data_IF_816819992592
#
_entry.id   IF_816819992592
#
_cell.length_a   1.000
_cell.length_b   1.000
_cell.length_c   1.000
_cell.angle_alpha   90.00
_cell.angle_beta   90.00
_cell.angle_gamma   90.00
#
_symmetry.space_group_name_H-M   'P 1'
#
loop_
_entity.id
_entity.type
_entity.pdbx_description
1 polymer ?
#
# COMPACT_ATOMS: atom_id res chain seq x y z
N UNK A 1 -0.38 9.53 -2.41
CA UNK A 1 0.79 8.08 -3.03
C UNK A 1 1.99 8.59 -3.27
N UNK A 2 1.68 10.03 -4.35
CA UNK A 2 3.06 11.07 -5.21
C UNK A 2 4.20 10.90 -4.21
N UNK A 3 3.69 11.36 -2.83
CA UNK A 3 4.96 11.10 -1.92
C UNK A 3 5.98 10.34 -1.75
N UNK A 4 5.15 9.35 -1.31
CA UNK A 4 5.99 8.17 -1.11
C UNK A 4 6.72 7.79 -2.52
N UNK A 5 6.52 8.06 -3.60
CA UNK A 5 6.65 7.80 -4.58
C UNK A 5 8.25 8.59 -5.05
N UNK A 6 8.06 10.10 -4.72
CA UNK A 6 9.03 11.04 -4.39
C UNK A 6 10.26 10.59 -3.95
N UNK A 7 9.72 10.44 -2.05
CA UNK A 7 10.78 9.62 -0.93
C UNK A 7 11.24 9.13 -1.91
N UNK A 8 10.86 8.16 -2.48
CA UNK A 8 11.71 6.93 -3.04
C UNK A 8 12.38 7.18 -4.29
N UNK A 9 11.99 7.72 -4.99
CA UNK A 9 12.69 8.52 -5.99
C UNK A 9 14.19 9.15 -5.85
N UNK A 10 13.88 9.80 -4.85
CA UNK A 10 15.12 10.11 -4.32
C UNK A 10 16.27 9.23 -3.58
N UNK A 11 16.15 8.34 -3.79
CA UNK A 11 17.15 6.94 -3.43
C UNK A 11 17.45 6.83 -1.91
N UNK A 12 16.39 7.44 -1.25
CA UNK A 12 16.93 7.22 0.30
C UNK A 12 16.14 5.75 0.97
N UNK A 13 17.08 5.53 1.68
CA UNK A 13 17.05 4.37 2.57
C UNK A 13 16.05 4.16 3.36
N UNK A 14 15.52 5.44 3.62
CA UNK A 14 13.64 5.43 4.55
C UNK A 14 13.17 4.34 4.59
N UNK A 15 12.09 3.86 5.31
CA UNK A 15 11.00 3.26 5.20
C UNK A 15 9.61 3.84 5.22
N UNK A 16 8.94 2.98 4.08
CA UNK A 16 7.77 3.97 4.19
C UNK A 16 6.46 3.39 4.68
N UNK A 17 5.83 4.27 5.44
CA UNK A 17 4.91 3.49 6.06
C UNK A 17 3.35 4.72 5.95
N UNK A 18 2.24 3.94 5.64
CA UNK A 18 1.15 4.95 5.65
C UNK A 18 0.36 4.68 7.14
N UNK A 19 -0.41 5.90 7.51
CA UNK A 19 -1.32 6.10 8.00
C UNK A 19 -2.61 6.28 7.72
N UNK A 20 -3.92 5.91 7.24
CA UNK A 20 -4.64 6.20 6.69
C UNK A 20 -6.23 5.67 7.54
N UNK A 21 -7.69 5.95 7.03
CA UNK A 21 -8.82 6.03 7.02
C UNK A 21 -9.09 4.89 6.26
N UNK A 22 -8.59 4.86 5.19
CA UNK A 22 -8.69 3.89 4.11
C UNK A 22 -8.21 2.37 3.77
N UNK A 23 -9.08 1.54 3.55
CA UNK A 23 -8.80 0.29 3.32
C UNK A 23 -9.12 -0.22 1.53
N UNK A 24 -9.66 0.49 1.28
CA UNK A 24 -9.33 0.56 -0.89
C UNK A 24 -8.26 -0.37 -1.26
N UNK A 25 -8.69 -1.27 -1.81
CA UNK A 25 -7.58 -2.42 -2.47
C UNK A 25 -6.99 -1.69 -3.00
N UNK A 26 -7.18 -0.52 -3.81
CA UNK A 26 -6.45 0.25 -5.16
C UNK A 26 -5.43 0.70 -4.48
N UNK A 27 -5.90 1.58 -3.10
CA UNK A 27 -4.73 1.97 -2.36
C UNK A 27 -3.86 1.21 -1.28
N UNK A 28 -3.87 0.12 -0.91
CA UNK A 28 -3.28 -0.95 -0.54
C UNK A 28 -2.33 -1.34 -1.95
N UNK A 29 -3.21 -1.75 -3.40
CA UNK A 29 -1.99 -2.00 -3.94
C UNK A 29 -0.97 -1.39 -4.44
N UNK A 30 -1.34 0.17 -5.00
CA UNK A 30 -0.56 1.36 -4.97
C UNK A 30 0.56 1.57 -3.66
N UNK A 31 0.07 1.11 -2.72
CA UNK A 31 1.15 1.14 -1.43
C UNK A 31 2.42 0.42 -1.63
N UNK A 32 1.53 -0.91 -1.54
CA UNK A 32 2.55 -2.30 -1.81
C UNK A 32 3.50 -2.05 -3.08
N UNK A 33 2.64 -2.12 -3.81
CA UNK A 33 3.86 -1.32 -5.39
C UNK A 33 4.90 -0.33 -5.23
N UNK A 34 4.94 0.52 -4.42
CA UNK A 34 5.32 1.62 -4.03
C UNK A 34 6.86 1.23 -2.94
N UNK A 35 6.68 -0.08 -2.22
CA UNK A 35 7.74 -0.93 -1.65
C UNK A 35 7.53 -0.10 -0.20
N UNK A 36 6.06 -0.10 0.61
CA UNK A 36 5.60 0.49 1.97
C UNK A 36 5.92 -0.84 2.81
N UNK A 37 6.71 -0.43 3.71
CA UNK A 37 6.73 -1.01 4.67
C UNK A 37 5.44 -1.45 5.43
N UNK A 38 5.04 -0.36 5.61
CA UNK A 38 3.96 -0.64 6.39
C UNK A 38 2.12 0.12 5.95
N UNK A 39 1.73 -0.36 6.30
CA UNK A 39 -0.47 0.16 6.15
C UNK A 39 -0.72 0.13 7.60
N UNK A 40 -1.15 1.48 8.10
CA UNK A 40 -1.84 1.35 9.77
C UNK A 40 -2.78 2.60 9.48
N UNK A 41 -4.29 1.72 10.26
CA UNK A 41 -5.12 2.69 10.20
C UNK A 41 -5.49 3.61 11.28
N UNK A 42 -5.76 4.47 10.84
CA UNK A 42 -6.25 5.69 11.62
C UNK A 42 -7.32 5.01 13.04
N UNK A 43 -6.71 5.63 14.19
CA UNK A 43 -7.59 4.88 15.27
C UNK A 43 -6.54 3.76 16.07
N UNK A 44 -5.50 3.13 16.03
CA UNK A 44 -4.52 3.06 16.77
C UNK A 44 -3.97 4.13 17.78
N UNK A 45 -4.02 3.38 19.04
CA UNK A 45 -3.67 4.34 20.17
C UNK A 45 -2.48 4.59 19.84
N UNK A 46 -2.12 6.13 20.33
CA UNK A 46 -0.59 6.60 20.24
C UNK A 46 0.26 5.31 20.38
N UNK A 47 0.54 4.70 21.62
CA UNK A 47 1.46 3.64 22.39
C UNK A 47 1.58 2.83 21.04
N UNK A 48 0.48 2.37 20.50
CA UNK A 48 0.61 1.24 19.22
C UNK A 48 1.27 1.77 18.40
N UNK A 49 0.68 2.64 17.84
CA UNK A 49 1.52 3.82 17.04
C UNK A 49 3.24 3.65 16.36
N UNK A 50 3.63 4.00 17.86
CA UNK A 50 5.24 4.49 18.28
C UNK A 50 5.65 2.75 18.71
N UNK A 51 4.93 1.50 18.89
CA UNK A 51 5.43 0.14 18.51
C UNK A 51 5.59 -0.31 17.04
N UNK A 52 4.47 0.16 16.23
CA UNK A 52 4.35 -0.16 14.82
C UNK A 52 5.08 0.93 14.45
N UNK A 53 5.60 1.86 14.64
CA UNK A 53 6.71 2.64 14.02
C UNK A 53 8.24 2.00 14.05
N UNK A 54 8.60 1.67 15.38
CA UNK A 54 9.80 1.12 15.56
C UNK A 54 10.14 -0.17 15.17
N UNK A 55 8.88 -1.22 14.80
CA UNK A 55 8.89 -2.54 13.57
C UNK A 55 9.22 -2.26 12.44
N UNK A 56 8.66 -1.11 12.17
CA UNK A 56 8.66 -0.66 10.65
C UNK A 56 10.28 -0.09 10.55
N UNK A 57 10.45 0.49 11.69
CA UNK A 57 12.02 1.16 11.68
C UNK A 57 13.31 0.29 11.48
N UNK A 58 12.94 -1.02 12.04
CA UNK A 58 14.06 -2.19 11.41
C UNK A 58 13.43 -2.84 10.26
N UNK A 59 12.53 -2.32 9.73
CA UNK A 59 12.00 -3.49 8.45
C UNK A 59 10.92 -4.62 8.39
N UNK A 60 10.33 -4.47 9.93
CA UNK A 60 9.17 -5.31 9.80
C UNK A 60 8.02 -4.91 9.53
N UNK A 61 7.55 -5.52 8.52
CA UNK A 61 6.42 -5.81 7.80
C UNK A 61 4.90 -5.09 8.91
N UNK A 62 4.14 -4.13 8.17
CA UNK A 62 3.20 -4.10 9.60
C UNK A 62 1.81 -3.83 8.85
N UNK A 63 1.33 -4.81 8.50
CA UNK A 63 -0.31 -4.00 7.68
C UNK A 63 -1.49 -4.75 8.85
N UNK A 64 -2.48 -3.70 8.96
CA UNK A 64 -3.57 -3.88 9.69
C UNK A 64 -4.62 -5.42 9.27
N UNK A 65 -5.29 -6.66 9.82
CA UNK A 65 -6.32 -7.26 9.46
C UNK A 65 -6.46 -7.69 7.79
N UNK A 66 -7.57 -6.17 8.15
CA UNK A 66 -8.11 -5.99 7.03
C UNK A 66 -7.06 -5.69 5.77
N UNK A 67 -5.89 -5.21 5.64
CA UNK A 67 -5.07 -4.76 4.83
C UNK A 67 -4.23 -6.07 4.50
N UNK A 68 -3.69 -7.09 4.85
CA UNK A 68 -2.95 -8.08 4.72
C UNK A 68 -3.49 -9.28 4.03
N UNK A 69 -5.08 -9.33 4.58
CA UNK A 69 -6.37 -9.90 3.38
C UNK A 69 -5.84 -9.23 1.90
N UNK A 70 -6.06 -8.33 1.82
CA UNK A 70 -6.07 -7.30 0.50
C UNK A 70 -4.33 -7.53 -0.23
N UNK A 71 -3.54 -7.42 0.55
CA UNK A 71 -2.23 -7.46 -0.02
C UNK A 71 -1.99 -9.32 -0.25
N UNK A 72 -2.50 -10.13 0.34
CA UNK A 72 -2.50 -11.60 0.00
C UNK A 72 -3.35 -11.64 -1.07
N UNK A 73 -4.65 -11.50 -1.48
CA UNK A 73 -4.79 -11.20 -2.92
C UNK A 73 -4.44 -10.89 -3.74
N UNK A 74 -3.78 -9.73 -3.55
CA UNK A 74 -3.07 -9.39 -4.92
C UNK A 74 -2.02 -10.56 -4.90
N UNK A 75 -1.24 -11.15 -4.03
CA UNK A 75 0.15 -12.22 -4.63
C UNK A 75 -0.40 -12.86 -4.98
N UNK A 76 -2.04 -13.59 -5.10
CA UNK A 76 -2.25 -14.98 -5.42
C UNK A 76 -2.08 -14.74 -6.78
N UNK A 77 -0.79 -15.84 -7.68
CA UNK A 77 -0.71 -16.21 -8.95
C UNK A 77 -2.82 -16.14 -9.39
N UNK A 78 -2.50 -15.55 -10.85
CA UNK A 78 -3.69 -15.70 -11.80
C UNK A 78 -4.53 -14.29 -10.83
N UNK A 79 -4.79 -13.78 -9.96
CA UNK A 79 -5.52 -12.44 -10.17
C UNK A 79 -5.27 -11.34 -10.56
N UNK A 80 -4.49 -11.08 -11.57
CA UNK A 80 -4.05 -9.72 -12.39
C UNK A 80 -4.54 -10.35 -13.62
N UNK A 81 -5.08 -11.50 -14.29
CA UNK A 81 -5.77 -11.73 -15.40
C UNK A 81 -7.06 -11.10 -15.66
N UNK A 82 -7.98 -10.28 -15.16
CA UNK A 82 -9.59 -10.41 -15.25
C UNK A 82 -9.89 -8.83 -14.96
N UNK A 83 -8.87 -7.54 -14.31
CA UNK A 83 -9.44 -6.40 -14.54
C UNK A 83 -8.51 -5.37 -15.24
N UNK A 84 -9.02 -5.20 -16.77
CA UNK A 84 -8.80 -4.24 -17.21
C UNK A 84 -9.79 -4.13 -18.46
N UNK A 85 -10.92 -3.89 -18.03
CA UNK A 85 -12.44 -3.29 -18.85
C UNK A 85 -12.22 -1.85 -19.07
N UNK A 86 -11.16 -1.39 -18.93
CA UNK A 86 -11.21 0.12 -18.61
C UNK A 86 -10.53 1.26 -19.48
N UNK A 87 -9.42 0.22 -20.47
CA UNK A 87 -8.12 0.45 -20.98
C UNK A 87 -8.78 0.22 -22.46
N UNK A 88 -9.61 -0.14 -22.86
CA UNK A 88 -10.60 -0.03 -24.11
C UNK A 88 -11.52 0.95 -25.14
N UNK A 89 -11.79 1.63 -24.28
CA UNK A 89 -12.64 2.91 -24.31
C UNK A 89 -12.44 3.80 -25.01
N UNK A 90 -10.88 4.05 -25.25
CA UNK A 90 -10.23 5.14 -25.43
C UNK A 90 -9.85 5.37 -27.53
N UNK A 91 -10.34 4.67 -27.68
CA UNK A 91 -10.15 4.16 -29.25
C UNK A 91 -11.53 4.16 -30.33
N UNK A 92 -12.35 4.79 -30.08
CA UNK A 92 -13.77 4.67 -30.78
C UNK A 92 -14.83 5.83 -30.38
N UNK A 93 -14.03 7.01 -30.02
CA UNK A 93 -14.81 8.10 -30.32
C UNK A 93 -13.80 9.29 -30.56
N UNK A 94 -13.31 9.46 -31.67
CA UNK A 94 -13.02 10.91 -32.47
C UNK A 94 -12.43 10.43 -33.78
#
# INVERSE_FOLDING_TARGET
MTAARRIKAAGTAARIAFLTVSEDDRHVAEAVGIGATGYILKGVSADRLRQILRGVSRGEAHFSPAVARHVLEIMRPGAQAEKRPIDELTRREE
#
